data_IF_786752944526
#
_entry.id   IF_786752944526
#
_cell.length_a   1.000
_cell.length_b   1.000
_cell.length_c   1.000
_cell.angle_alpha   90.00
_cell.angle_beta   90.00
_cell.angle_gamma   90.00
#
_symmetry.space_group_name_H-M   'P 1'
#
loop_
_entity.id
_entity.type
_entity.pdbx_description
1 polymer ?
#
# COMPACT_ATOMS: atom_id res chain seq x y z
N UNK A 1 -7.52 17.27 -10.74
CA UNK A 1 -8.08 17.98 -10.22
C UNK A 1 -7.00 17.09 -8.21
N UNK A 2 -5.64 16.80 -8.59
CA UNK A 2 -5.21 16.42 -7.00
C UNK A 2 -5.95 17.13 -5.88
N UNK A 3 -6.96 16.57 -5.01
CA UNK A 3 -7.08 17.21 -3.80
C UNK A 3 -6.02 17.49 -3.12
N UNK A 4 -5.53 18.93 -2.92
CA UNK A 4 -4.37 19.39 -2.41
C UNK A 4 -4.41 19.03 -0.51
N UNK A 5 -5.67 18.53 0.09
CA UNK A 5 -5.62 18.07 1.83
C UNK A 5 -5.73 16.80 1.88
N UNK A 6 -4.90 15.75 1.30
CA UNK A 6 -4.60 14.28 1.52
C UNK A 6 -3.09 14.45 1.44
N UNK A 7 -2.21 15.19 1.97
CA UNK A 7 -0.83 14.24 1.92
C UNK A 7 -0.63 12.96 2.50
N UNK A 8 -0.94 11.78 1.51
CA UNK A 8 -1.01 10.85 2.73
C UNK A 8 0.99 10.54 2.46
N UNK A 9 1.14 10.74 4.12
CA UNK A 9 2.39 10.41 3.86
C UNK A 9 2.83 8.51 4.19
N UNK A 10 4.47 8.46 3.72
CA UNK A 10 4.75 7.00 3.48
C UNK A 10 4.83 6.30 4.79
N UNK A 11 4.94 7.37 6.00
CA UNK A 11 4.70 6.83 7.02
C UNK A 11 3.11 6.21 7.70
N UNK A 12 2.25 7.16 6.75
CA UNK A 12 0.74 6.52 6.98
C UNK A 12 0.72 5.33 5.99
N UNK A 13 0.97 5.06 5.16
CA UNK A 13 1.30 3.41 4.42
C UNK A 13 1.74 2.54 5.21
N UNK A 14 2.64 2.97 5.73
CA UNK A 14 3.64 1.69 6.16
C UNK A 14 2.71 1.26 7.56
N UNK A 15 1.74 2.55 8.37
CA UNK A 15 1.56 1.98 9.39
C UNK A 15 -0.09 0.93 8.69
N UNK A 16 -1.06 1.61 7.53
CA UNK A 16 -1.75 0.93 7.32
C UNK A 16 -1.20 -0.82 6.89
N UNK A 17 -0.34 -0.93 6.23
CA UNK A 17 0.40 -1.78 6.09
C UNK A 17 0.49 -3.13 7.50
N UNK A 18 1.25 -2.53 8.83
CA UNK A 18 1.51 -3.00 9.63
C UNK A 18 0.30 -3.30 10.26
N UNK A 19 -0.57 -2.25 10.94
CA UNK A 19 -1.70 -2.23 11.60
C UNK A 19 -3.12 -2.35 11.21
N UNK A 20 -3.69 -2.35 9.84
CA UNK A 20 -4.23 -2.13 9.05
C UNK A 20 -4.71 -3.82 8.76
N UNK A 21 -6.32 -3.47 8.43
CA UNK A 21 -6.86 -4.97 8.25
C UNK A 21 -7.17 -5.48 6.46
N UNK A 22 -6.84 -6.32 6.01
CA UNK A 22 -6.89 -6.45 4.98
C UNK A 22 -8.51 -7.12 4.97
N UNK A 23 -9.36 -6.18 3.84
CA UNK A 23 -10.67 -6.06 3.72
C UNK A 23 -11.87 -7.10 2.58
N UNK A 24 -10.20 -7.14 1.29
CA UNK A 24 -10.40 -7.86 0.19
C UNK A 24 -9.21 -8.65 -0.33
N UNK A 25 -9.44 -9.68 -0.76
CA UNK A 25 -7.71 -10.25 -1.89
C UNK A 25 -8.71 -10.11 -2.65
N UNK A 26 -7.17 -10.26 -3.88
CA UNK A 26 -7.49 -10.59 -5.17
C UNK A 26 -6.26 -11.44 -5.88
N UNK A 27 -6.30 -13.14 -5.56
CA UNK A 27 -5.70 -13.66 -5.92
C UNK A 27 -5.11 -13.98 -7.35
N UNK A 28 -6.38 -13.74 -8.14
CA UNK A 28 -6.43 -13.95 -9.42
C UNK A 28 -6.21 -12.38 -9.94
N UNK A 29 -5.80 -11.09 -9.53
CA UNK A 29 -5.92 -10.13 -10.59
C UNK A 29 -4.44 -10.07 -11.72
N UNK A 30 -5.03 -10.22 -12.79
CA UNK A 30 -4.34 -10.30 -14.05
C UNK A 30 -2.96 -9.45 -14.33
N UNK A 31 -2.65 -8.77 -13.03
CA UNK A 31 -1.19 -7.83 -12.69
C UNK A 31 -0.46 -8.43 -11.57
N UNK A 32 -0.80 -9.80 -10.88
CA UNK A 32 -0.07 -10.28 -9.90
C UNK A 32 -1.44 -10.20 -8.37
N UNK A 33 -1.37 -11.42 -7.89
CA UNK A 33 -2.12 -11.18 -6.14
C UNK A 33 -1.67 -9.66 -5.38
N UNK A 34 -2.56 -9.57 -5.20
CA UNK A 34 -3.10 -8.34 -4.34
C UNK A 34 -4.34 -8.07 -3.13
N UNK A 35 -4.17 -6.91 -2.39
CA UNK A 35 -4.95 -7.07 -1.37
C UNK A 35 -5.20 -5.50 -1.21
N UNK A 36 -6.88 -5.05 -0.42
CA UNK A 36 -7.34 -4.37 -0.48
C UNK A 36 -6.93 -4.37 1.32
N UNK A 37 -5.95 -3.26 1.98
CA UNK A 37 -5.85 -2.93 3.25
C UNK A 37 -6.79 -1.96 4.09
N UNK A 38 -7.13 -1.75 5.18
CA UNK A 38 -8.01 -0.77 5.42
C UNK A 38 -7.37 -0.67 6.97
N UNK A 39 -7.07 0.50 7.05
CA UNK A 39 -6.99 1.09 8.11
C UNK A 39 -7.18 2.89 8.76
N UNK A 40 -7.51 3.16 9.70
CA UNK A 40 -8.07 3.80 10.14
C UNK A 40 -7.30 4.92 11.33
N UNK A 41 -6.18 5.54 11.08
CA UNK A 41 -5.27 6.11 12.14
C UNK A 41 -6.39 7.39 12.70
N UNK A 42 -6.38 7.55 13.49
CA UNK A 42 -7.31 8.45 14.72
C UNK A 42 -8.60 8.36 13.91
N UNK A 43 -8.84 9.44 13.06
CA UNK A 43 -9.96 10.09 12.51
C UNK A 43 -10.33 10.03 11.15
N UNK A 44 -8.85 9.88 10.12
CA UNK A 44 -9.04 9.66 9.03
C UNK A 44 -8.86 8.01 8.62
N UNK A 45 -9.84 7.45 7.41
CA UNK A 45 -9.72 6.23 6.77
C UNK A 45 -8.79 6.15 5.75
N UNK A 46 -7.75 5.27 5.55
CA UNK A 46 -7.10 4.89 4.81
C UNK A 46 -7.51 3.68 4.08
N UNK A 47 -7.48 3.56 2.46
CA UNK A 47 -7.14 2.45 2.08
C UNK A 47 -5.85 2.52 1.29
N UNK A 48 -5.62 0.88 1.43
CA UNK A 48 -4.18 0.95 0.78
C UNK A 48 -4.63 -0.40 -0.11
N UNK A 49 -4.09 -0.23 -1.53
CA UNK A 49 -4.31 -1.82 -2.28
C UNK A 49 -2.41 -2.08 -2.38
N UNK A 50 -2.05 -3.00 -1.89
CA UNK A 50 -0.81 -3.94 -1.46
C UNK A 50 -0.48 -5.36 -2.72
N UNK A 51 0.18 -5.41 -3.38
CA UNK A 51 0.08 -6.52 -3.91
C UNK A 51 1.67 -7.69 -3.92
N UNK A 52 1.78 -8.23 -2.55
CA UNK A 52 2.91 -8.64 -1.85
C UNK A 52 3.46 -9.97 -3.41
N UNK A 53 4.78 -9.39 -3.85
CA UNK A 53 5.75 -9.79 -4.63
C UNK A 53 6.63 -10.93 -3.21
N UNK A 54 6.61 -11.93 -3.31
CA UNK A 54 6.96 -12.92 -2.75
C UNK A 54 8.85 -13.23 -3.19
N UNK A 55 8.79 -12.89 -4.50
CA UNK A 55 10.00 -13.70 -5.27
C UNK A 55 10.81 -12.12 -5.52
N UNK A 56 11.18 -10.80 -5.45
CA UNK A 56 12.25 -10.20 -5.45
C UNK A 56 11.77 -8.68 -4.65
N UNK A 57 12.69 -8.99 -3.71
CA UNK A 57 13.13 -7.14 -2.83
C UNK A 57 13.91 -6.75 -3.78
N UNK A 58 12.94 -6.01 -4.58
CA UNK A 58 13.72 -4.79 -5.63
C UNK A 58 14.08 -3.88 -4.46
N UNK A 59 15.47 -3.57 -4.32
CA UNK A 59 16.40 -2.31 -3.79
C UNK A 59 16.78 -1.56 -5.20
N UNK A 60 15.32 -1.33 -5.65
CA UNK A 60 15.81 -0.28 -6.97
C UNK A 60 16.48 0.79 -6.25
N UNK A 61 17.86 0.84 -5.47
CA UNK A 61 18.96 1.55 -5.75
C UNK A 61 19.37 1.45 -6.91
N UNK A 62 19.33 1.71 -7.84
CA UNK A 62 19.62 1.81 -9.15
C UNK A 62 20.45 3.35 -8.97
N UNK A 63 22.22 3.13 -8.38
CA UNK A 63 22.45 4.16 -8.47
C UNK A 63 22.61 4.65 -9.69
N UNK A 64 22.49 6.06 -9.83
CA UNK A 64 22.97 6.78 -11.68
C UNK A 64 24.40 7.10 -11.23
N UNK A 65 25.02 6.23 -12.55
CA UNK A 65 26.10 6.34 -12.71
C UNK A 65 26.33 6.37 -14.30
#
# INVERSE_FOLDING_TARGET
>A
MSRPDRIITTDDVRKTILQGEVIEEYPDDPRGESCLIFYTPGKRPLHVVCAPRTEYLVSERKPCV
#
